data_IF_245453296221
#
_entry.id   IF_245453296221
#
_cell.length_a   1.000
_cell.length_b   1.000
_cell.length_c   1.000
_cell.angle_alpha   90.00
_cell.angle_beta   90.00
_cell.angle_gamma   90.00
#
_symmetry.space_group_name_H-M   'P 1'
#
loop_
_entity.id
_entity.type
_entity.pdbx_description
1 polymer ?
#
# COMPACT_ATOMS: atom_id res chain seq x y z
N UNK A 1 19.81 -59.24 34.61
CA UNK A 1 19.30 -58.65 33.32
C UNK A 1 19.35 -57.43 33.89
N UNK A 2 20.10 -55.59 32.97
CA UNK A 2 20.25 -54.71 33.78
C UNK A 2 19.87 -53.83 32.87
N UNK A 3 18.60 -53.71 31.87
CA UNK A 3 18.82 -52.68 31.29
C UNK A 3 19.24 -51.34 31.87
N UNK A 4 20.29 -50.86 30.67
CA UNK A 4 21.01 -49.47 30.99
C UNK A 4 20.08 -48.41 30.80
N UNK A 5 19.78 -47.83 31.61
CA UNK A 5 18.80 -46.26 31.08
C UNK A 5 20.04 -45.27 30.56
N UNK A 6 20.00 -45.26 29.26
CA UNK A 6 20.61 -44.04 28.31
C UNK A 6 19.54 -43.45 27.86
N UNK A 7 20.20 -41.70 28.68
CA UNK A 7 19.76 -41.29 28.88
C UNK A 7 19.91 -40.49 27.48
N UNK A 8 18.92 -40.39 26.62
CA UNK A 8 18.53 -39.71 25.68
C UNK A 8 18.65 -38.51 25.58
N UNK A 9 20.25 -37.73 24.87
CA UNK A 9 20.62 -36.14 25.01
C UNK A 9 20.45 -35.52 23.61
N UNK A 10 19.02 -35.01 23.78
CA UNK A 10 18.37 -34.37 22.83
C UNK A 10 18.75 -32.66 22.87
N UNK A 11 19.76 -32.73 21.16
CA UNK A 11 20.24 -31.59 21.17
C UNK A 11 19.36 -30.47 20.31
N UNK A 12 18.47 -29.43 20.80
CA UNK A 12 17.57 -28.69 20.18
C UNK A 12 18.64 -28.08 19.12
N UNK A 13 18.70 -28.10 18.32
CA UNK A 13 19.35 -26.80 17.49
C UNK A 13 18.40 -25.70 16.81
N UNK A 14 18.67 -24.48 17.31
CA UNK A 14 18.08 -23.22 17.35
C UNK A 14 17.82 -22.95 15.79
N UNK A 15 16.65 -23.11 14.98
CA UNK A 15 16.74 -22.98 13.89
C UNK A 15 16.41 -21.54 13.85
N UNK A 16 16.79 -20.42 13.88
CA UNK A 16 16.79 -19.20 13.57
C UNK A 16 16.50 -18.52 12.22
N UNK A 17 15.67 -19.52 11.66
CA UNK A 17 15.29 -18.79 10.52
C UNK A 17 14.46 -17.39 10.63
N UNK A 18 15.46 -16.81 11.06
CA UNK A 18 15.57 -15.13 11.07
C UNK A 18 15.10 -14.88 9.51
N UNK A 19 14.33 -14.62 8.72
CA UNK A 19 13.76 -13.77 7.30
C UNK A 19 14.39 -12.56 7.76
N UNK A 20 15.59 -12.08 7.18
CA UNK A 20 15.97 -11.35 7.00
C UNK A 20 15.36 -10.32 5.98
N UNK A 21 14.27 -9.41 6.93
CA UNK A 21 12.93 -8.61 6.59
C UNK A 21 13.81 -7.05 6.32
N UNK A 22 14.08 -7.07 5.37
CA UNK A 22 14.58 -5.56 4.75
C UNK A 22 13.63 -4.73 4.69
N UNK A 23 13.81 -3.12 5.20
CA UNK A 23 13.01 -2.26 5.14
C UNK A 23 14.22 -1.03 4.84
N UNK A 24 13.40 -0.20 4.02
CA UNK A 24 14.17 1.15 3.33
C UNK A 24 13.56 2.18 4.33
N UNK A 25 14.85 2.96 4.57
CA UNK A 25 14.90 3.92 5.98
C UNK A 25 14.40 5.36 5.13
N UNK A 26 13.71 6.10 5.83
CA UNK A 26 13.89 7.66 5.66
C UNK A 26 14.99 8.41 4.99
N UNK A 27 16.76 8.03 4.62
CA UNK A 27 17.41 7.63 4.04
C UNK A 27 17.34 7.58 2.93
N UNK A 28 16.77 6.59 2.18
CA UNK A 28 16.69 5.78 1.30
C UNK A 28 17.51 4.64 1.46
N UNK A 29 18.33 4.30 2.20
CA UNK A 29 19.38 2.79 2.13
C UNK A 29 18.55 2.00 2.84
N UNK A 30 18.96 0.82 2.59
CA UNK A 30 18.14 -0.42 2.57
C UNK A 30 18.47 -1.14 4.01
N UNK A 31 18.34 -0.81 5.23
CA UNK A 31 18.21 -1.63 5.94
C UNK A 31 17.64 -2.93 7.12
N UNK A 32 18.59 -3.50 7.52
CA UNK A 32 17.62 -4.94 8.48
C UNK A 32 16.66 -4.46 9.46
N UNK A 33 15.42 -4.31 9.59
CA UNK A 33 14.24 -4.04 10.67
C UNK A 33 14.74 -4.13 11.68
N UNK A 34 15.53 -4.89 12.22
CA UNK A 34 16.03 -5.38 13.41
C UNK A 34 16.71 -3.98 13.83
N UNK A 35 17.39 -3.25 12.67
CA UNK A 35 18.50 -2.02 13.32
C UNK A 35 17.54 -0.59 13.20
N UNK A 36 15.72 -0.41 13.03
CA UNK A 36 15.48 0.63 12.75
C UNK A 36 14.72 0.57 13.46
N UNK A 37 14.34 2.23 14.55
CA UNK A 37 13.99 2.12 16.13
C UNK A 37 12.94 3.02 15.77
N UNK A 38 12.39 3.32 14.44
CA UNK A 38 10.91 3.64 13.95
C UNK A 38 9.91 2.71 13.69
N UNK A 39 8.26 2.90 13.95
CA UNK A 39 7.40 2.09 13.00
C UNK A 39 7.54 1.92 12.20
N UNK A 40 8.37 1.43 11.36
CA UNK A 40 8.31 1.45 9.57
C UNK A 40 7.86 -0.27 9.53
N UNK A 41 6.89 -0.18 8.42
CA UNK A 41 6.18 -1.29 7.89
C UNK A 41 6.60 -2.15 6.78
N UNK A 42 7.38 -2.80 6.46
CA UNK A 42 7.58 -3.45 5.32
C UNK A 42 6.47 -4.46 4.76
N UNK A 43 6.07 -3.91 3.28
CA UNK A 43 5.45 -4.55 3.15
C UNK A 43 5.73 -5.84 2.20
N UNK A 44 5.32 -7.03 2.68
CA UNK A 44 5.51 -8.82 1.54
C UNK A 44 5.07 -8.15 -0.03
N UNK A 45 5.98 -7.94 -0.42
CA UNK A 45 5.44 -7.50 -2.38
C UNK A 45 4.34 -8.65 -2.96
N UNK A 46 4.87 -9.44 -2.24
CA UNK A 46 3.80 -11.15 -2.23
C UNK A 46 2.10 -10.66 -2.18
N UNK A 47 1.99 -9.99 -1.37
CA UNK A 47 0.88 -9.68 -1.04
C UNK A 47 0.54 -8.70 -2.45
N UNK A 48 1.37 -7.77 -3.28
CA UNK A 48 0.77 -6.96 -3.85
C UNK A 48 0.45 -7.49 -5.23
N UNK A 49 0.95 -8.82 -5.51
CA UNK A 49 1.26 -9.55 -6.89
C UNK A 49 -0.40 -10.25 -7.11
N UNK A 50 -1.53 -9.43 -6.66
CA UNK A 50 -2.89 -9.90 -7.04
C UNK A 50 -3.37 -9.33 -7.94
N UNK A 51 -3.74 -9.75 -9.25
CA UNK A 51 -5.07 -9.02 -10.32
C UNK A 51 -5.87 -8.04 -10.17
N UNK A 52 -5.52 -6.84 -9.30
CA UNK A 52 -6.26 -5.84 -9.37
C UNK A 52 -5.35 -5.08 -10.24
N UNK A 53 -6.64 -3.80 -10.60
CA UNK A 53 -6.03 -2.49 -11.28
C UNK A 53 -4.69 -1.67 -11.26
N UNK A 54 -4.75 -1.77 -9.60
CA UNK A 54 -4.05 -0.47 -9.37
C UNK A 54 -3.50 -0.80 -7.79
N UNK A 55 -2.37 -0.78 -7.82
CA UNK A 55 -1.75 -0.74 -6.41
C UNK A 55 -2.27 -0.11 -5.48
N UNK A 56 -2.58 1.17 -5.39
CA UNK A 56 -3.48 1.81 -4.82
C UNK A 56 -4.97 0.93 -3.93
N UNK A 57 -5.67 0.52 -4.85
CA UNK A 57 -6.58 -0.60 -4.21
C UNK A 57 -5.95 -1.86 -3.46
N UNK A 58 -4.97 -1.88 -3.84
CA UNK A 58 -4.42 -3.41 -2.94
C UNK A 58 -4.06 -3.44 -1.64
N UNK A 59 -3.42 -1.90 -1.47
CA UNK A 59 -3.14 -1.61 -0.03
C UNK A 59 -3.91 -1.22 1.18
N UNK A 60 -5.33 -1.47 1.09
CA UNK A 60 -6.58 -0.91 1.66
C UNK A 60 -6.92 -2.42 2.21
N UNK A 61 -7.00 -2.60 3.49
CA UNK A 61 -7.23 -3.59 4.50
C UNK A 61 -5.88 -5.05 4.42
N UNK A 62 -5.25 -4.54 3.71
CA UNK A 62 -3.72 -5.62 3.55
C UNK A 62 -2.60 -5.16 4.78
N UNK A 63 -2.49 -3.63 4.41
CA UNK A 63 -1.53 -3.06 5.02
C UNK A 63 -1.86 -2.02 6.50
N UNK A 64 -1.93 -3.25 7.64
CA UNK A 64 -2.30 -2.22 8.99
C UNK A 64 -1.76 -1.13 9.17
N UNK A 65 -2.73 0.00 8.97
CA UNK A 65 -3.11 1.66 9.30
C UNK A 65 -2.71 2.01 7.99
N UNK A 66 -2.95 1.83 6.87
CA UNK A 66 -3.96 2.42 6.03
C UNK A 66 -5.40 2.47 5.96
N UNK A 67 -5.25 3.68 5.62
CA UNK A 67 -7.06 3.78 5.27
C UNK A 67 -6.94 4.20 4.03
N UNK A 68 -8.05 3.16 2.90
CA UNK A 68 -8.13 3.41 1.53
C UNK A 68 -9.58 3.84 1.24
N UNK A 69 -9.50 4.70 0.56
CA UNK A 69 -11.09 5.15 0.14
C UNK A 69 -11.37 4.80 -1.38
N UNK A 70 -11.97 4.50 -1.96
CA UNK A 70 -12.28 4.17 -3.38
C UNK A 70 -13.63 5.23 -3.80
N UNK A 71 -13.60 6.30 -4.72
CA UNK A 71 -14.45 7.03 -4.46
C UNK A 71 -15.25 6.50 -6.11
N UNK A 72 -14.60 6.01 -6.71
CA UNK A 72 -15.70 5.42 -7.83
C UNK A 72 -14.94 4.28 -8.24
N UNK A 73 -16.54 3.08 -8.88
CA UNK A 73 -16.29 1.47 -9.06
C UNK A 73 -16.03 1.60 -10.83
N UNK A 74 -15.84 3.30 -11.41
CA UNK A 74 -16.16 3.09 -12.76
C UNK A 74 -14.57 2.50 -13.52
N UNK A 75 -15.07 1.89 -14.09
CA UNK A 75 -13.53 1.65 -15.01
C UNK A 75 -12.55 2.34 -15.01
N UNK A 76 -11.37 2.44 -15.28
CA UNK A 76 -10.31 3.27 -15.24
C UNK A 76 -10.27 4.50 -14.44
N UNK A 77 -11.55 4.33 -13.44
CA UNK A 77 -11.13 5.90 -12.50
C UNK A 77 -11.35 5.15 -11.40
N UNK A 78 -10.69 3.91 -10.89
CA UNK A 78 -11.07 3.01 -9.60
C UNK A 78 -9.87 3.19 -8.95
N UNK A 79 -9.10 3.81 -9.08
CA UNK A 79 -7.95 4.41 -8.01
C UNK A 79 -8.59 5.15 -6.47
N UNK A 80 -8.04 4.20 -5.70
CA UNK A 80 -8.20 4.63 -4.50
C UNK A 80 -7.24 5.49 -3.78
N UNK A 81 -7.70 6.73 -3.46
CA UNK A 81 -6.77 7.13 -2.00
C UNK A 81 -6.66 6.76 -1.21
N UNK A 82 -5.46 7.02 -0.38
CA UNK A 82 -5.00 6.30 0.84
C UNK A 82 -4.30 7.10 1.48
N UNK A 83 -4.27 6.92 3.36
CA UNK A 83 -3.87 7.96 3.96
C UNK A 83 -3.13 6.95 5.20
N UNK A 84 -2.21 7.42 5.85
CA UNK A 84 -1.20 6.57 6.75
C UNK A 84 -1.82 7.03 7.82
N UNK A 85 -2.56 6.12 8.82
CA UNK A 85 -3.21 6.87 10.02
C UNK A 85 -4.24 7.77 10.08
N UNK A 86 -4.78 8.42 9.13
CA UNK A 86 -5.79 9.14 8.51
C UNK A 86 -5.65 10.41 8.07
N UNK A 87 -6.37 11.13 8.32
CA UNK A 87 -6.20 12.97 7.58
C UNK A 87 -5.52 13.85 8.61
N UNK A 88 -4.44 14.32 8.69
CA UNK A 88 -3.75 14.54 9.47
C UNK A 88 -3.74 16.24 8.66
N UNK A 89 -4.03 16.68 7.83
CA UNK A 89 -4.12 18.18 7.24
C UNK A 89 -5.21 18.39 6.76
N UNK A 90 -5.27 20.03 6.75
CA UNK A 90 -6.31 20.49 6.28
C UNK A 90 -5.92 21.15 4.86
N UNK A 91 -6.34 20.86 3.42
CA UNK A 91 -6.39 21.78 2.76
C UNK A 91 -6.19 20.27 1.48
N UNK A 92 -5.33 21.10 0.85
CA UNK A 92 -5.14 20.51 -0.73
C UNK A 92 -3.64 19.98 -0.08
N UNK A 93 -3.64 18.41 -1.04
CA UNK A 93 -2.72 17.48 -0.30
C UNK A 93 -3.07 16.76 0.58
N UNK A 94 -3.93 16.03 1.05
CA UNK A 94 -4.56 15.67 2.31
C UNK A 94 -3.82 13.70 1.95
N UNK A 95 -3.57 13.58 0.83
CA UNK A 95 -2.89 11.77 0.32
C UNK A 95 -1.12 11.51 1.19
N UNK A 96 -1.05 10.51 1.36
CA UNK A 96 0.29 10.06 1.94
C UNK A 96 1.24 10.33 0.76
N UNK A 97 2.58 11.19 1.11
CA UNK A 97 3.43 10.94 -0.01
C UNK A 97 4.19 10.15 -0.17
N UNK A 98 4.23 9.09 -1.55
CA UNK A 98 4.76 8.11 -2.08
C UNK A 98 6.36 8.89 -3.42
N UNK A 99 7.07 7.85 -2.55
CA UNK A 99 8.62 8.13 -3.25
C UNK A 99 8.90 7.03 -3.79
N UNK A 100 8.78 6.79 -5.00
CA UNK A 100 9.43 5.77 -6.35
C UNK A 100 11.01 5.91 -6.57
N UNK A 101 11.89 5.42 -6.08
CA UNK A 101 13.26 5.27 -5.71
C UNK A 101 13.58 6.82 -5.43
N UNK A 102 13.22 7.60 -4.17
CA UNK A 102 13.59 8.74 -4.05
C UNK A 102 12.94 9.81 -4.51
N UNK A 103 12.20 9.72 -5.88
CA UNK A 103 11.60 10.42 -6.42
C UNK A 103 9.98 10.74 -6.15
N UNK A 104 9.49 11.67 -6.16
CA UNK A 104 7.97 11.84 -5.59
C UNK A 104 7.28 11.37 -7.05
N UNK A 105 6.49 10.29 -6.87
CA UNK A 105 5.78 10.08 -7.92
C UNK A 105 4.13 9.04 -7.94
N UNK A 106 3.73 8.79 -8.55
CA UNK A 106 2.15 8.16 -8.41
C UNK A 106 2.04 6.50 -8.20
N UNK A 107 1.82 6.24 -7.52
CA UNK A 107 1.91 4.53 -6.84
C UNK A 107 0.81 3.78 -8.16
N UNK A 108 -0.05 3.87 -8.56
CA UNK A 108 -0.97 3.63 -9.92
C UNK A 108 -0.33 3.60 -11.39
N UNK A 109 0.76 3.93 -11.12
CA UNK A 109 2.03 4.32 -12.44
C UNK A 109 2.66 3.25 -12.94
N UNK A 110 2.74 2.36 -11.50
CA UNK A 110 3.62 1.23 -11.11
C UNK A 110 3.50 -0.11 -11.53
N UNK A 111 4.05 -0.81 -11.95
CA UNK A 111 3.38 -2.41 -11.74
C UNK A 111 4.33 -3.20 -10.87
N UNK A 112 3.03 -3.63 -9.76
CA UNK A 112 3.67 -4.64 -8.72
C UNK A 112 4.61 -5.64 -9.04
N UNK A 113 4.44 -5.85 -10.19
CA UNK A 113 5.90 -6.94 -10.48
C UNK A 113 7.61 -5.92 -10.93
N UNK A 114 7.78 -4.51 -11.11
CA UNK A 114 8.49 -3.88 -10.44
C UNK A 114 9.10 -3.79 -9.38
N UNK A 115 8.70 -3.68 -8.57
CA UNK A 115 8.22 -3.08 -7.24
C UNK A 115 9.53 -4.69 -6.48
N UNK A 116 10.72 -4.04 -5.75
CA UNK A 116 11.31 -5.02 -5.27
C UNK A 116 11.11 -4.91 -3.73
N UNK A 117 10.59 -3.14 -3.07
CA UNK A 117 10.54 -3.40 -1.77
C UNK A 117 9.31 -2.17 -1.36
N UNK A 118 8.84 -2.69 -0.28
CA UNK A 118 7.61 -1.35 -0.08
C UNK A 118 7.30 -1.23 1.22
N UNK A 119 7.65 -0.10 1.62
CA UNK A 119 7.83 0.35 2.96
C UNK A 119 6.86 2.06 3.47
N UNK A 120 6.50 1.43 4.60
CA UNK A 120 4.99 2.95 4.89
C UNK A 120 6.11 3.37 6.23
N UNK A 121 6.40 4.48 6.30
CA UNK A 121 6.43 5.60 7.35
C UNK A 121 5.68 6.23 8.34
N UNK A 122 4.97 5.44 9.40
CA UNK A 122 4.20 5.82 9.93
C UNK A 122 4.41 6.82 11.16
N UNK A 123 5.49 7.10 11.37
CA UNK A 123 5.70 7.72 12.50
C UNK A 123 6.30 9.49 11.98
N UNK A 124 5.97 9.91 13.27
CA UNK A 124 7.04 11.63 12.87
C UNK A 124 7.58 11.35 12.94
N UNK A 125 8.64 10.61 13.75
CA UNK A 125 10.59 10.90 13.72
C UNK A 125 10.75 10.52 12.24
N UNK A 126 10.12 9.40 11.57
CA UNK A 126 10.46 8.82 10.65
C UNK A 126 10.23 9.65 9.64
N UNK A 127 8.65 10.29 9.44
CA UNK A 127 8.50 11.02 8.52
C UNK A 127 8.91 12.68 8.40
N UNK A 128 10.32 13.26 9.38
CA UNK A 128 10.39 14.47 9.59
C UNK A 128 11.39 14.63 8.62
N UNK A 129 12.26 13.93 8.00
CA UNK A 129 12.56 14.15 6.85
C UNK A 129 12.26 14.56 5.52
N UNK A 130 11.23 14.61 5.54
CA UNK A 130 10.39 14.73 4.71
C UNK A 130 9.33 16.17 4.89
N UNK A 131 9.70 16.38 5.90
CA UNK A 131 8.72 17.90 6.40
C UNK A 131 7.26 17.77 6.67
N UNK A 132 6.66 18.94 6.61
CA UNK A 132 5.23 19.09 6.15
C UNK A 132 4.20 18.14 5.04
N UNK A 133 5.16 17.70 3.98
CA UNK A 133 4.84 16.67 3.44
C UNK A 133 4.86 15.26 3.74
N UNK A 134 5.59 15.15 4.41
CA UNK A 134 5.52 13.69 5.24
C UNK A 134 4.28 13.72 6.20
N UNK A 135 3.38 14.58 6.67
CA UNK A 135 2.72 14.79 8.09
C UNK A 135 1.92 13.68 7.58
N UNK A 136 1.09 13.35 6.56
CA UNK A 136 0.05 12.10 6.13
C UNK A 136 0.78 10.60 5.78
N UNK A 137 1.91 10.64 6.43
CA UNK A 137 2.81 9.62 6.12
C UNK A 137 3.39 9.59 5.07
N UNK A 138 5.00 8.33 4.61
CA UNK A 138 5.26 8.50 3.67
C UNK A 138 5.66 7.37 3.54
N UNK A 139 5.36 6.49 1.81
CA UNK A 139 5.26 5.77 1.29
C UNK A 139 6.76 5.51 1.02
N UNK A 140 7.83 4.44 0.85
CA UNK A 140 8.63 4.21 0.01
C UNK A 140 8.20 3.09 -1.04
N UNK A 141 8.48 3.63 -2.05
CA UNK A 141 8.86 2.02 -3.00
C UNK A 141 10.45 2.24 -3.71
N UNK A 142 10.78 1.20 -3.72
CA UNK A 142 12.01 0.37 -4.11
C UNK A 142 11.68 -0.26 -5.41
N UNK A 143 12.08 0.03 -6.92
CA UNK A 143 12.08 -0.71 -7.88
C UNK A 143 13.32 -1.69 -8.19
N UNK A 144 12.75 -2.68 -8.82
CA UNK A 144 13.98 -3.89 -9.22
C UNK A 144 15.02 -3.45 -9.86
N UNK A 145 16.39 -3.46 -9.77
CA UNK A 145 17.12 -2.83 -10.22
C UNK A 145 17.61 -3.88 -11.75
N UNK A 146 18.42 -3.51 -12.43
CA UNK A 146 19.01 -4.49 -13.54
C UNK A 146 20.48 -4.58 -12.56
N UNK A 147 20.35 -6.18 -13.31
CA UNK A 147 21.49 -7.07 -12.30
C UNK A 147 22.65 -7.46 -13.75
N UNK A 148 23.53 -6.87 -13.67
CA UNK A 148 24.77 -7.63 -14.53
C UNK A 148 24.96 -9.06 -14.36
N UNK A 149 24.58 -9.98 -15.54
CA UNK A 149 24.83 -10.85 -15.43
C UNK A 149 24.35 -11.83 -16.88
N UNK A 150 23.50 -13.10 -16.75
CA UNK A 150 22.60 -13.49 -17.84
C UNK A 150 21.32 -13.06 -18.25
N UNK A 151 21.20 -12.60 -19.43
CA UNK A 151 20.13 -12.41 -20.06
C UNK A 151 18.84 -12.94 -19.45
N UNK A 152 18.09 -12.57 -18.21
CA UNK A 152 16.76 -13.14 -17.92
C UNK A 152 15.15 -12.23 -18.40
N UNK A 153 14.51 -12.77 -19.95
CA UNK A 153 13.64 -12.89 -20.49
C UNK A 153 12.41 -13.57 -19.91
N UNK A 154 11.43 -12.28 -19.24
CA UNK A 154 10.03 -12.72 -18.55
C UNK A 154 8.90 -11.89 -19.49
N UNK A 155 8.02 -12.95 -19.91
CA UNK A 155 6.84 -12.59 -20.70
C UNK A 155 6.00 -12.76 -19.73
N UNK A 156 5.22 -11.98 -19.56
CA UNK A 156 3.93 -12.13 -18.92
C UNK A 156 2.70 -11.18 -19.56
N UNK A 157 1.41 -11.87 -19.93
CA UNK A 157 0.00 -11.31 -20.48
C UNK A 157 -0.97 -11.83 -19.71
N UNK A 158 -1.48 -10.78 -19.22
CA UNK A 158 -3.23 -10.57 -18.89
C UNK A 158 -4.11 -10.01 -19.48
N UNK A 159 -4.80 -10.85 -19.19
CA UNK A 159 -6.60 -10.41 -20.21
C UNK A 159 -7.20 -9.88 -19.07
N UNK A 160 -8.49 -8.38 -18.77
CA UNK A 160 -9.13 -8.63 -17.94
C UNK A 160 -10.45 -7.92 -18.32
N UNK A 161 -11.60 -8.09 -18.27
CA UNK A 161 -12.38 -7.32 -18.35
C UNK A 161 -13.05 -6.74 -17.09
N UNK A 162 -13.36 -4.99 -16.94
CA UNK A 162 -14.13 -4.63 -16.20
C UNK A 162 -15.34 -4.13 -16.48
N UNK A 163 -16.40 -4.27 -16.03
CA UNK A 163 -17.45 -4.24 -16.08
C UNK A 163 -18.25 -3.40 -14.78
N UNK A 164 -19.15 -2.13 -14.99
CA UNK A 164 -19.90 -1.75 -13.84
C UNK A 164 -20.87 -2.50 -13.48
N UNK A 165 -20.78 -3.41 -12.42
CA UNK A 165 -22.28 -4.06 -11.78
C UNK A 165 -23.20 -3.15 -11.65
N UNK A 166 -23.21 -2.00 -11.30
CA UNK A 166 -24.53 -1.17 -10.70
C UNK A 166 -24.27 0.26 -11.10
N UNK A 167 -24.99 0.66 -12.19
CA UNK A 167 -25.10 2.10 -12.63
C UNK A 167 -26.08 2.65 -11.70
N UNK A 168 -26.09 3.94 -10.88
CA UNK A 168 -26.80 4.72 -10.99
C UNK A 168 -27.92 5.06 -11.69
N UNK A 169 -29.31 4.79 -11.56
CA UNK A 169 -30.41 5.52 -12.27
C UNK A 169 -30.74 7.14 -12.10
N UNK A 170 -30.00 7.50 -12.88
CA UNK A 170 -30.40 9.25 -12.69
C UNK A 170 -32.44 9.32 -13.33
N UNK A 171 -32.44 10.66 -12.26
CA UNK A 171 -33.77 11.18 -12.48
C UNK A 171 -33.53 11.76 -13.84
N UNK A 172 -35.00 11.76 -14.43
CA UNK A 172 -35.39 12.91 -15.36
C UNK A 172 -35.34 14.43 -14.64
N UNK A 173 -34.79 15.50 -15.71
CA UNK A 173 -35.22 16.84 -15.46
C UNK A 173 -36.33 17.72 -15.01
N UNK A 174 -37.49 16.78 -15.00
CA UNK A 174 -38.77 17.19 -14.34
C UNK A 174 -38.17 16.61 -13.07
N UNK A 175 -38.61 15.46 -12.87
CA UNK A 175 -38.44 14.81 -11.39
C UNK A 175 -37.09 15.44 -10.57
N UNK A 176 -36.70 15.48 -11.01
CA UNK A 176 -35.12 16.50 -10.66
C UNK A 176 -35.67 17.89 -10.02
N UNK A 177 -36.46 18.73 -10.85
CA UNK A 177 -36.82 20.14 -10.78
C UNK A 177 -38.13 19.80 -9.28
N UNK A 178 -38.74 18.86 -9.64
CA UNK A 178 -39.55 18.58 -7.99
C UNK A 178 -39.13 18.14 -6.89
N UNK A 179 -37.73 17.31 -7.02
CA UNK A 179 -37.18 16.76 -6.23
C UNK A 179 -36.67 17.94 -5.40
N UNK A 180 -35.85 18.67 -6.04
CA UNK A 180 -34.74 20.32 -5.93
C UNK A 180 -36.15 21.19 -5.61
N UNK A 181 -37.38 21.61 -5.47
CA UNK A 181 -38.05 22.67 -5.07
C UNK A 181 -38.44 21.70 -3.56
N UNK A 182 -38.70 20.27 -3.36
CA UNK A 182 -39.21 20.03 -2.31
C UNK A 182 -38.54 20.12 -0.85
N UNK A 183 -36.72 19.82 -1.67
CA UNK A 183 -35.59 20.14 -0.77
C UNK A 183 -35.05 21.35 -0.14
N UNK A 184 -35.43 22.27 -1.14
CA UNK A 184 -35.48 23.87 -0.93
C UNK A 184 -36.59 24.46 0.06
N UNK A 185 -38.04 23.40 -0.26
CA UNK A 185 -38.99 23.83 0.74
C UNK A 185 -38.96 23.73 2.48
N UNK A 186 -38.26 21.61 2.85
CA UNK A 186 -37.74 21.36 3.66
C UNK A 186 -36.95 21.61 4.35
N UNK A 187 -35.78 22.19 3.75
CA UNK A 187 -34.68 23.38 4.47
C UNK A 187 -34.86 24.70 4.74
N UNK A 188 -35.80 25.13 4.63
CA UNK A 188 -36.31 26.70 4.76
C UNK A 188 -37.63 26.34 6.02
N UNK A 189 -37.28 25.39 6.65
CA UNK A 189 -37.99 25.12 8.04
C UNK A 189 -37.05 24.80 9.16
#
# INVERSE_FOLDING_TARGET
MNKSNERMRVVLKESSNVMDEVVITASGKVQKKINVTGAITGVEVATLKTPATSISNMLGGRVPGIISVTRSGEPGKDFSEFWVRGISTFGAGQGALVLIDGVEGNLNTLDPEDIESFSILKDASSTAVYGVRGANGVVLVSTKKGKAGKLNLQVKANAGISYSPRMPKYVRAAEYAALANEAAVTRGR
#
